data_IF_113215728573
#
_entry.id   IF_113215728573
#
_cell.length_a   1.000
_cell.length_b   1.000
_cell.length_c   1.000
_cell.angle_alpha   90.00
_cell.angle_beta   90.00
_cell.angle_gamma   90.00
#
_symmetry.space_group_name_H-M   'P 1'
#
loop_
_entity.id
_entity.type
_entity.pdbx_description
1 polymer ?
#
# COMPACT_ATOMS: atom_id res chain seq x y z
N UNK A 1 10.74 19.45 -29.71
CA UNK A 1 11.92 19.00 -28.74
C UNK A 1 11.07 19.74 -26.96
N UNK A 2 9.58 19.38 -27.12
CA UNK A 2 9.01 19.81 -26.06
C UNK A 2 8.58 18.44 -25.14
N UNK A 3 8.58 17.49 -26.38
CA UNK A 3 7.49 16.27 -25.78
C UNK A 3 8.60 15.10 -25.02
N UNK A 4 10.34 15.59 -24.71
CA UNK A 4 10.56 15.00 -23.63
C UNK A 4 11.10 15.68 -22.24
N UNK A 5 10.64 16.71 -21.98
CA UNK A 5 11.18 17.28 -20.74
C UNK A 5 9.74 16.63 -19.62
N UNK A 6 8.51 16.11 -19.97
CA UNK A 6 7.76 15.44 -19.11
C UNK A 6 7.14 14.16 -19.55
N UNK A 7 7.89 13.33 -19.18
CA UNK A 7 6.79 11.42 -19.58
C UNK A 7 5.96 11.69 -18.51
N UNK A 8 4.62 12.44 -19.13
CA UNK A 8 3.44 12.22 -19.03
C UNK A 8 3.14 10.92 -18.23
N UNK A 9 3.51 10.33 -16.90
CA UNK A 9 3.29 9.23 -16.56
C UNK A 9 1.85 9.21 -16.79
N UNK A 10 1.28 8.36 -17.28
CA UNK A 10 0.12 7.34 -17.43
C UNK A 10 -0.81 6.47 -16.00
N UNK A 11 -0.61 7.58 -14.84
CA UNK A 11 -1.25 7.51 -13.55
C UNK A 11 -2.37 7.26 -14.05
N UNK A 12 -3.41 5.78 -13.64
CA UNK A 12 -4.95 5.84 -13.36
C UNK A 12 -4.78 6.51 -11.72
N UNK A 13 -5.36 7.46 -11.82
CA UNK A 13 -5.70 8.06 -10.27
C UNK A 13 -6.65 7.09 -9.59
N UNK A 14 -7.64 7.10 -10.63
CA UNK A 14 -9.26 6.76 -10.29
C UNK A 14 -8.59 5.03 -9.84
N UNK A 15 -8.10 4.21 -10.05
CA UNK A 15 -7.96 3.02 -10.04
C UNK A 15 -7.47 3.17 -8.84
N UNK A 16 -6.55 3.83 -8.49
CA UNK A 16 -5.54 3.82 -7.49
C UNK A 16 -6.55 4.46 -6.21
N UNK A 17 -7.27 5.14 -6.60
CA UNK A 17 -8.12 5.80 -5.16
C UNK A 17 -8.83 4.59 -4.78
N UNK A 18 -9.77 3.83 -6.12
CA UNK A 18 -10.25 2.45 -5.68
C UNK A 18 -9.98 1.94 -5.10
N UNK A 19 -8.49 1.54 -4.91
CA UNK A 19 -7.55 0.13 -4.23
C UNK A 19 -7.35 0.81 -2.64
N UNK A 20 -7.14 2.48 -2.88
CA UNK A 20 -6.58 2.55 -1.45
C UNK A 20 -7.40 2.22 -0.20
N UNK A 21 -6.75 1.78 1.21
CA UNK A 21 -7.69 1.62 2.61
C UNK A 21 -8.05 3.20 2.76
N UNK A 22 -9.60 3.06 3.61
CA UNK A 22 -9.73 4.41 4.09
C UNK A 22 -8.60 5.10 4.62
N UNK A 23 -8.07 4.68 5.65
CA UNK A 23 -7.35 5.28 6.69
C UNK A 23 -5.92 5.63 5.67
N UNK A 24 -5.32 5.45 4.92
CA UNK A 24 -4.53 6.31 3.93
C UNK A 24 -5.13 7.10 2.91
N UNK A 25 -6.01 7.61 2.62
CA UNK A 25 -6.82 8.22 1.64
C UNK A 25 -6.03 10.15 1.70
N UNK A 26 -5.86 10.28 3.20
CA UNK A 26 -4.85 11.32 3.23
C UNK A 26 -3.28 11.73 2.76
N UNK A 27 -2.72 10.44 3.04
CA UNK A 27 -1.22 10.00 2.26
C UNK A 27 -1.50 10.23 0.67
N UNK A 28 -2.57 9.69 0.06
CA UNK A 28 -2.62 9.37 -1.27
C UNK A 28 -3.08 10.65 -1.71
N UNK A 29 -4.00 11.67 -1.01
CA UNK A 29 -4.42 12.84 -1.58
C UNK A 29 -3.24 14.04 -1.42
N UNK A 30 -2.40 14.13 -0.48
CA UNK A 30 -1.09 14.60 -0.88
C UNK A 30 -0.05 14.49 -1.55
N UNK A 31 0.70 12.69 -2.02
CA UNK A 31 0.79 12.49 -3.21
C UNK A 31 0.59 13.24 -4.33
N UNK A 32 -1.04 12.65 -4.52
CA UNK A 32 -1.47 13.41 -6.04
C UNK A 32 -1.21 14.98 -6.19
N UNK A 33 -1.12 15.59 -4.79
CA UNK A 33 -1.14 16.89 -4.68
C UNK A 33 0.39 17.38 -5.38
N UNK A 34 1.06 16.75 -4.15
CA UNK A 34 2.62 17.16 -4.79
C UNK A 34 2.86 16.55 -5.85
N UNK A 35 2.46 15.63 -6.75
CA UNK A 35 2.83 15.48 -7.86
C UNK A 35 2.14 16.78 -9.11
N UNK A 36 0.69 16.76 -9.27
CA UNK A 36 0.12 17.88 -9.77
C UNK A 36 0.54 18.90 -9.67
N UNK A 37 1.18 19.58 -8.65
CA UNK A 37 1.56 20.62 -8.46
C UNK A 37 3.43 20.30 -9.16
N UNK A 38 4.26 19.84 -9.32
CA UNK A 38 5.02 19.88 -9.76
C UNK A 38 5.16 19.69 -11.24
N UNK A 39 4.20 18.95 -11.85
CA UNK A 39 3.62 18.55 -13.45
C UNK A 39 3.24 20.03 -13.75
N UNK A 40 2.63 20.70 -13.32
CA UNK A 40 1.54 22.05 -13.46
C UNK A 40 2.65 23.06 -13.54
N UNK A 41 3.96 23.11 -12.41
CA UNK A 41 4.98 23.89 -12.74
C UNK A 41 6.03 23.62 -14.01
N UNK A 42 6.37 22.10 -14.22
CA UNK A 42 7.14 22.22 -15.19
C UNK A 42 6.18 22.17 -16.44
N UNK A 43 5.20 22.28 -16.34
CA UNK A 43 4.51 22.58 -17.97
C UNK A 43 4.32 24.01 -18.04
N UNK A 44 4.65 24.86 -16.84
CA UNK A 44 4.74 26.23 -16.67
C UNK A 44 5.85 26.87 -17.85
N UNK A 45 6.62 26.27 -17.62
CA UNK A 45 8.51 26.70 -18.02
C UNK A 45 8.68 26.30 -19.50
N UNK A 46 8.85 27.25 -20.17
CA UNK A 46 9.31 27.43 -21.60
C UNK A 46 10.20 26.26 -22.07
N UNK A 47 10.06 25.56 -22.87
CA UNK A 47 11.28 24.37 -23.41
C UNK A 47 12.21 25.07 -23.86
N UNK A 48 12.00 26.35 -24.19
CA UNK A 48 13.54 27.07 -24.66
C UNK A 48 13.83 28.31 -23.76
N UNK A 49 14.53 28.94 -23.64
CA UNK A 49 14.84 29.88 -23.23
C UNK A 49 13.90 31.16 -23.93
N UNK A 50 13.75 31.88 -23.06
CA UNK A 50 12.83 33.26 -24.21
C UNK A 50 13.72 33.81 -25.08
N UNK A 51 13.44 34.40 -26.00
CA UNK A 51 14.35 34.92 -27.12
C UNK A 51 14.48 36.73 -26.93
N UNK A 52 16.07 36.72 -26.52
CA UNK A 52 16.23 38.26 -26.38
C UNK A 52 16.22 39.14 -27.62
N UNK A 53 15.57 40.53 -27.78
CA UNK A 53 15.64 41.24 -28.44
C UNK A 53 16.44 42.12 -28.63
N UNK A 54 17.87 41.28 -28.64
CA UNK A 54 19.30 41.89 -29.24
C UNK A 54 19.26 43.35 -30.04
N UNK A 55 18.11 43.48 -31.07
CA UNK A 55 18.58 45.15 -31.49
C UNK A 55 17.84 45.81 -30.79
N UNK A 56 16.97 45.62 -29.95
CA UNK A 56 16.22 47.17 -29.56
C UNK A 56 17.77 47.50 -28.26
N UNK A 57 18.29 46.35 -27.48
CA UNK A 57 19.28 46.74 -27.00
C UNK A 57 20.73 47.44 -27.55
N UNK A 58 20.79 46.98 -28.98
CA UNK A 58 22.05 46.93 -29.48
C UNK A 58 21.81 49.14 -29.78
N UNK A 59 20.21 49.52 -29.79
CA UNK A 59 20.14 51.26 -29.86
C UNK A 59 19.74 51.79 -28.83
N UNK A 60 19.92 51.41 -27.62
CA UNK A 60 19.45 51.81 -26.42
C UNK A 60 21.08 52.09 -25.75
N UNK A 61 22.13 51.00 -25.88
CA UNK A 61 22.71 50.88 -24.71
C UNK A 61 23.55 51.91 -25.81
N UNK A 62 24.41 52.71 -25.03
CA UNK A 62 25.39 53.98 -25.75
C UNK A 62 27.26 53.47 -25.99
N UNK A 63 27.36 52.10 -25.53
CA UNK A 63 28.75 51.88 -25.29
C UNK A 63 28.53 50.63 -26.58
N UNK A 64 29.24 51.01 -27.43
CA UNK A 64 29.70 50.11 -28.79
C UNK A 64 30.32 48.80 -28.69
N UNK A 65 29.81 47.93 -28.89
CA UNK A 65 30.49 46.00 -29.06
C UNK A 65 30.23 45.75 -27.81
N UNK A 66 29.48 45.93 -26.58
CA UNK A 66 28.74 45.95 -25.28
C UNK A 66 27.73 44.76 -25.98
N UNK A 67 27.37 44.99 -26.27
CA UNK A 67 26.02 44.07 -26.54
C UNK A 67 26.04 42.49 -27.58
N UNK A 68 27.26 42.81 -28.31
CA UNK A 68 27.87 41.81 -29.20
C UNK A 68 28.71 40.89 -28.33
N UNK A 69 29.44 41.49 -27.19
CA UNK A 69 30.21 40.98 -25.91
C UNK A 69 29.13 39.91 -25.22
N UNK A 70 27.73 40.77 -24.89
CA UNK A 70 26.64 40.21 -23.56
C UNK A 70 25.99 38.82 -24.76
N UNK A 71 25.90 38.97 -26.15
CA UNK A 71 25.18 37.73 -26.86
C UNK A 71 26.19 36.73 -27.32
N UNK A 72 27.59 36.72 -27.36
CA UNK A 72 28.53 35.57 -27.38
C UNK A 72 28.41 34.94 -25.85
N UNK A 73 28.33 35.23 -24.45
CA UNK A 73 28.81 34.98 -24.00
C UNK A 73 27.21 34.31 -23.56
N UNK A 74 26.10 35.22 -23.94
CA UNK A 74 24.59 34.17 -23.85
C UNK A 74 24.64 32.54 -24.87
N UNK A 75 24.84 33.17 -25.82
CA UNK A 75 25.15 31.98 -26.23
C UNK A 75 25.94 30.68 -26.20
N UNK A 76 27.09 31.24 -25.69
CA UNK A 76 27.65 29.96 -24.75
C UNK A 76 27.20 29.34 -23.51
N UNK A 77 26.37 30.31 -23.32
CA UNK A 77 25.81 29.56 -21.95
C UNK A 77 24.89 28.35 -21.97
N UNK A 78 25.45 27.07 -21.77
CA UNK A 78 24.66 25.73 -21.85
C UNK A 78 24.15 24.88 -20.55
N UNK A 79 23.22 25.34 -20.48
CA UNK A 79 22.66 24.68 -18.72
C UNK A 79 22.38 23.53 -18.77
N UNK A 80 22.86 22.81 -18.28
CA UNK A 80 22.84 21.08 -18.31
C UNK A 80 22.00 20.60 -17.39
N UNK A 81 21.24 19.38 -18.10
CA UNK A 81 20.60 18.75 -17.51
C UNK A 81 20.70 18.54 -15.97
N UNK A 82 19.82 18.58 -14.90
CA UNK A 82 20.06 17.82 -13.64
C UNK A 82 20.25 16.80 -13.62
N UNK A 83 21.35 15.95 -13.18
CA UNK A 83 22.25 14.88 -12.60
C UNK A 83 21.38 14.66 -11.96
N UNK A 84 20.63 13.06 -11.13
CA UNK A 84 20.47 12.76 -10.53
C UNK A 84 21.69 12.19 -9.54
N UNK A 85 21.97 13.12 -8.15
CA UNK A 85 22.74 12.64 -7.68
C UNK A 85 22.69 11.31 -6.66
N UNK A 86 21.83 11.07 -6.50
CA UNK A 86 20.51 10.56 -4.96
C UNK A 86 20.46 9.16 -5.67
N UNK A 87 20.49 8.68 -6.83
CA UNK A 87 20.13 7.43 -7.26
C UNK A 87 18.52 7.34 -6.73
N UNK A 88 17.93 8.29 -6.91
CA UNK A 88 15.87 7.86 -5.98
C UNK A 88 15.74 7.35 -6.94
N UNK A 89 15.51 6.75 -8.32
CA UNK A 89 14.98 6.26 -9.05
C UNK A 89 15.06 4.65 -8.58
N UNK A 90 16.62 4.25 -8.24
CA UNK A 90 16.78 2.53 -7.76
C UNK A 90 16.05 2.50 -6.55
N UNK A 91 16.11 3.61 -5.66
CA UNK A 91 15.77 3.16 -4.42
C UNK A 91 14.05 3.57 -4.28
N UNK A 92 13.68 3.87 -5.25
CA UNK A 92 11.96 3.55 -4.96
C UNK A 92 11.65 2.45 -5.83
N UNK A 93 12.75 2.11 -7.08
CA UNK A 93 12.07 0.86 -7.25
C UNK A 93 12.85 -0.70 -6.05
N UNK A 94 13.68 -0.35 -5.12
CA UNK A 94 13.98 -1.39 -4.83
C UNK A 94 13.02 -1.55 -3.60
N UNK A 95 12.42 -0.15 -2.87
CA UNK A 95 11.09 -0.27 -1.90
C UNK A 95 10.06 -0.90 -2.50
N UNK A 96 9.68 -0.54 -3.99
CA UNK A 96 8.76 -1.30 -4.58
C UNK A 96 8.80 -2.46 -4.53
N UNK A 97 10.16 -2.78 -4.88
CA UNK A 97 9.75 -4.73 -4.62
C UNK A 97 9.81 -5.59 -3.48
N UNK A 98 10.08 -4.73 -2.34
CA UNK A 98 9.80 -5.11 -0.80
C UNK A 98 8.60 -5.18 -0.33
N UNK A 99 7.45 -4.38 -0.54
CA UNK A 99 6.49 -4.02 -0.76
C UNK A 99 5.53 -5.05 -1.94
N UNK A 100 6.06 -5.63 -2.65
CA UNK A 100 5.45 -6.29 -3.62
C UNK A 100 5.61 -7.86 -3.05
N UNK A 101 6.79 -7.94 -2.63
CA UNK A 101 6.90 -9.12 -1.66
C UNK A 101 6.23 -9.29 -0.29
N UNK A 102 5.81 -8.28 0.39
CA UNK A 102 5.67 -8.46 1.61
C UNK A 102 3.82 -8.66 1.42
N UNK A 103 3.14 -7.82 -0.07
CA UNK A 103 1.96 -7.88 -0.22
C UNK A 103 1.41 -8.88 -0.57
N UNK A 104 2.27 -10.02 -1.19
CA UNK A 104 2.03 -11.74 -1.68
C UNK A 104 2.33 -12.49 -0.69
N UNK A 105 3.19 -11.84 0.62
CA UNK A 105 3.08 -12.66 2.07
C UNK A 105 1.94 -12.38 2.46
N UNK A 106 1.37 -11.31 2.39
CA UNK A 106 -0.05 -11.15 3.15
C UNK A 106 -1.17 -11.97 2.63
N UNK A 107 -1.42 -11.80 0.97
CA UNK A 107 -2.25 -12.63 0.81
C UNK A 107 -2.30 -14.32 0.64
N UNK A 108 -1.12 -14.70 0.57
CA UNK A 108 -0.78 -15.85 1.22
C UNK A 108 -1.29 -16.30 2.41
N UNK A 109 -1.40 -15.53 3.43
CA UNK A 109 -2.01 -15.64 4.56
C UNK A 109 -3.27 -15.12 4.78
N UNK A 110 -4.14 -14.46 4.18
CA UNK A 110 -5.44 -14.62 3.98
C UNK A 110 -6.12 -15.96 3.23
N UNK A 111 -5.38 -16.14 2.38
CA UNK A 111 -6.03 -17.58 1.64
C UNK A 111 -5.54 -18.83 2.77
N UNK A 112 -4.82 -18.41 3.36
CA UNK A 112 -4.76 -20.12 4.35
C UNK A 112 -6.11 -19.67 5.41
N UNK A 113 -6.32 -18.27 5.62
CA UNK A 113 -7.49 -18.07 7.18
C UNK A 113 -8.45 -18.12 6.10
N UNK A 114 -8.91 -18.11 4.82
CA UNK A 114 -10.02 -18.33 4.48
C UNK A 114 -9.88 -19.59 4.53
N UNK A 115 -9.04 -20.48 3.92
CA UNK A 115 -9.32 -21.95 3.99
C UNK A 115 -9.55 -22.66 5.18
N UNK A 116 -9.08 -21.76 6.49
CA UNK A 116 -9.54 -22.35 8.00
C UNK A 116 -10.85 -22.40 8.52
N UNK A 117 -11.38 -20.79 7.91
CA UNK A 117 -12.38 -20.35 7.95
C UNK A 117 -13.69 -21.07 7.70
N UNK A 118 -13.54 -21.56 5.99
CA UNK A 118 -14.61 -22.52 5.43
C UNK A 118 -14.49 -23.80 6.54
N UNK A 119 -13.77 -24.56 6.83
CA UNK A 119 -13.45 -25.87 7.34
C UNK A 119 -13.98 -25.73 9.08
N UNK A 120 -14.33 -24.43 9.54
CA UNK A 120 -14.78 -24.26 10.54
C UNK A 120 -16.02 -24.38 10.68
N UNK A 121 -16.59 -23.28 9.16
CA UNK A 121 -17.99 -23.22 9.00
C UNK A 121 -18.49 -24.84 8.56
N UNK A 122 -18.09 -25.23 8.08
CA UNK A 122 -18.33 -26.50 7.94
C UNK A 122 -18.40 -27.73 9.10
N UNK A 123 -17.42 -27.24 10.20
CA UNK A 123 -17.80 -28.07 11.06
C UNK A 123 -18.65 -27.42 12.24
N UNK A 124 -18.92 -26.59 12.39
CA UNK A 124 -19.92 -25.57 12.76
C UNK A 124 -21.56 -25.86 12.24
N UNK A 125 -21.64 -26.43 11.26
CA UNK A 125 -23.22 -26.76 10.32
C UNK A 125 -22.55 -28.39 10.85
N UNK A 126 -22.36 -28.75 11.40
CA UNK A 126 -22.52 -30.15 11.61
C UNK A 126 -23.06 -30.31 13.69
N UNK A 127 -22.59 -29.07 14.44
CA UNK A 127 -23.46 -28.95 15.61
C UNK A 127 -24.73 -28.84 16.04
N UNK A 128 -25.30 -29.49 16.70
CA UNK A 128 -26.86 -29.15 16.99
C UNK A 128 -27.40 -27.91 16.97
N UNK A 129 -27.68 -27.22 16.67
CA UNK A 129 -28.01 -25.64 17.31
C UNK A 129 -27.87 -25.39 18.30
N UNK A 130 -27.28 -23.97 18.21
CA UNK A 130 -27.14 -23.68 19.47
C UNK A 130 -28.06 -23.60 20.96
N UNK A 131 -29.23 -23.39 20.97
CA UNK A 131 -30.07 -23.87 22.11
C UNK A 131 -29.95 -24.95 22.54
N UNK A 132 -29.35 -26.23 21.41
CA UNK A 132 -29.60 -27.55 21.77
C UNK A 132 -28.01 -27.99 22.62
N UNK A 133 -27.08 -27.64 22.43
CA UNK A 133 -26.05 -27.64 23.08
C UNK A 133 -25.56 -28.00 24.20
N UNK A 134 -25.60 -29.04 24.60
CA UNK A 134 -25.29 -30.07 26.05
C UNK A 134 -23.60 -29.36 26.65
N UNK A 135 -23.76 -29.30 28.10
CA UNK A 135 -22.45 -28.71 28.45
C UNK A 135 -21.24 -29.50 28.08
N UNK A 136 -21.29 -30.92 27.85
CA UNK A 136 -20.29 -32.05 27.30
C UNK A 136 -20.12 -31.92 26.38
N UNK A 137 -20.73 -31.64 25.27
CA UNK A 137 -20.48 -31.46 23.67
C UNK A 137 -19.90 -30.39 23.09
N UNK A 138 -20.13 -29.35 24.60
CA UNK A 138 -19.40 -28.09 24.39
C UNK A 138 -17.95 -28.22 24.86
N UNK A 139 -17.87 -29.11 25.55
CA UNK A 139 -16.53 -29.18 26.09
C UNK A 139 -15.35 -29.91 25.17
N UNK A 140 -16.13 -31.42 24.80
CA UNK A 140 -15.61 -32.46 24.19
C UNK A 140 -15.37 -31.80 22.13
N UNK A 141 -16.01 -30.56 21.99
CA UNK A 141 -16.17 -30.20 20.73
C UNK A 141 -14.68 -28.67 20.59
N UNK A 142 -15.23 -28.13 21.35
CA UNK A 142 -14.32 -26.48 21.61
C UNK A 142 -13.36 -26.29 23.02
N UNK A 143 -13.09 -27.66 23.21
CA UNK A 143 -12.00 -28.21 24.86
C UNK A 143 -12.26 -26.90 25.74
N UNK A 144 -13.36 -26.74 25.78
CA UNK A 144 -13.50 -25.78 27.27
C UNK A 144 -13.34 -26.32 27.85
N UNK A 145 -12.80 -25.23 29.30
CA UNK A 145 -12.43 -26.20 30.70
C UNK A 145 -13.92 -26.43 31.33
N UNK A 146 -14.02 -27.95 31.64
CA UNK A 146 -15.67 -28.54 32.47
C UNK A 146 -15.95 -27.01 33.38
N UNK A 147 -14.93 -26.22 34.17
CA UNK A 147 -15.10 -26.07 35.28
C UNK A 147 -16.13 -24.09 34.68
N UNK A 148 -15.92 -24.00 33.92
CA UNK A 148 -17.13 -22.75 33.54
C UNK A 148 -18.31 -23.42 33.14
N UNK A 149 -19.06 -24.62 33.18
CA UNK A 149 -20.29 -25.27 33.42
C UNK A 149 -20.43 -25.47 34.55
N UNK A 150 -19.56 -25.94 35.70
CA UNK A 150 -19.52 -26.20 36.84
C UNK A 150 -20.40 -24.93 37.75
N UNK A 151 -21.63 -24.83 37.92
CA UNK A 151 -21.78 -24.05 38.60
C UNK A 151 -22.06 -24.54 39.76
N UNK A 152 -21.11 -23.97 41.44
CA UNK A 152 -20.53 -24.47 42.28
C UNK A 152 -21.95 -24.72 43.77
N UNK A 153 -22.96 -24.42 43.04
CA UNK A 153 -24.26 -24.87 43.29
C UNK A 153 -25.39 -25.81 43.00
N UNK A 154 -24.94 -26.51 41.70
CA UNK A 154 -25.56 -27.89 41.29
C UNK A 154 -24.77 -28.84 41.33
N UNK A 155 -24.98 -29.89 42.36
CA UNK A 155 -24.06 -31.30 41.87
C UNK A 155 -24.44 -32.14 40.64
N UNK A 156 -23.46 -32.49 39.34
CA UNK A 156 -23.53 -33.13 38.65
C UNK A 156 -23.71 -35.17 38.77
N UNK A 157 -24.85 -35.66 38.27
CA UNK A 157 -25.07 -36.53 37.68
C UNK A 157 -24.15 -36.85 36.69
N UNK A 158 -23.11 -38.08 36.74
CA UNK A 158 -22.43 -38.28 35.37
C UNK A 158 -23.19 -39.56 34.97
N UNK A 159 -23.66 -39.50 33.74
CA UNK A 159 -24.08 -40.39 32.93
C UNK A 159 -23.29 -41.45 32.22
N UNK A 160 -23.78 -42.44 32.13
CA UNK A 160 -22.44 -43.61 31.13
C UNK A 160 -21.28 -43.05 30.36
N UNK A 161 -20.41 -43.16 31.46
CA UNK A 161 -18.59 -42.57 30.38
C UNK A 161 -18.23 -43.55 29.26
N UNK A 162 -18.62 -44.58 28.66
CA UNK A 162 -18.79 -45.34 27.78
C UNK A 162 -17.95 -44.98 26.39
N UNK A 163 -18.30 -43.41 26.02
CA UNK A 163 -18.29 -43.16 24.78
C UNK A 163 -16.55 -42.27 24.52
N UNK A 164 -16.07 -42.38 25.69
CA UNK A 164 -15.03 -41.58 25.09
C UNK A 164 -13.87 -42.43 25.08
N UNK A 165 -13.44 -42.92 23.66
CA UNK A 165 -12.53 -43.73 23.44
C UNK A 165 -11.41 -43.34 22.26
N UNK A 166 -11.53 -41.98 21.81
CA UNK A 166 -10.89 -41.13 21.03
C UNK A 166 -10.44 -40.21 21.26
N UNK A 167 -9.49 -39.68 21.34
CA UNK A 167 -8.93 -38.48 21.50
C UNK A 167 -9.35 -37.29 20.54
N UNK A 168 -9.38 -36.26 20.54
CA UNK A 168 -9.85 -35.46 19.60
C UNK A 168 -8.37 -35.00 18.47
N UNK A 169 -8.41 -34.38 17.43
CA UNK A 169 -7.24 -34.19 16.37
C UNK A 169 -6.74 -32.48 17.20
N UNK A 170 -5.37 -32.88 17.42
CA UNK A 170 -5.06 -31.41 17.18
C UNK A 170 -5.01 -30.36 16.24
N UNK A 171 -5.77 -29.09 16.93
CA UNK A 171 -6.07 -28.07 16.02
C UNK A 171 -5.22 -26.84 16.00
N UNK A 172 -5.14 -25.76 15.45
CA UNK A 172 -4.48 -24.29 14.99
C UNK A 172 -4.69 -23.74 15.89
N UNK A 173 -5.36 -23.76 16.87
CA UNK A 173 -5.28 -22.56 18.33
C UNK A 173 -5.00 -23.78 19.32
N UNK A 174 -4.47 -24.91 19.28
CA UNK A 174 -3.42 -25.33 19.97
C UNK A 174 -2.28 -25.03 20.02
N UNK A 175 -2.27 -23.60 20.84
CA UNK A 175 -1.11 -23.08 21.01
C UNK A 175 0.01 -23.53 21.75
N UNK A 176 1.15 -24.52 21.55
CA UNK A 176 1.73 -24.83 22.78
C UNK A 176 3.18 -23.42 23.18
#
# INVERSE_FOLDING_TARGET
MTSKRVAISAVNWAELYSKCPKHQLEQFRELKTKTDNLVSKITSLPGSPPAINWNHYAHVVPVPGLVDKFKKQYESLSVEYPKDTSDAVTKVQSQGKVMIANAKRHADACLKMKASAEKMKVALNKLPPADEVVPEIAVAYFGMESDRFIDPRRPISLGNTSILKKSAPKVHWDFN
#
